data_IF_148205491990
#
_entry.id   IF_148205491990
#
_cell.length_a   1.000
_cell.length_b   1.000
_cell.length_c   1.000
_cell.angle_alpha   90.00
_cell.angle_beta   90.00
_cell.angle_gamma   90.00
#
_symmetry.space_group_name_H-M   'P 1'
#
loop_
_entity.id
_entity.type
_entity.pdbx_description
1 polymer ?
#
# COMPACT_ATOMS: atom_id res chain seq x y z
N UNK A 1 0.79 4.35 -13.47
CA UNK A 1 -0.81 3.55 -13.45
C UNK A 1 -1.42 4.90 -14.51
N UNK A 2 -2.39 4.37 -15.54
CA UNK A 2 -3.60 4.93 -16.40
C UNK A 2 -4.41 5.48 -15.54
N UNK A 3 -4.42 7.25 -15.22
CA UNK A 3 -5.41 7.99 -14.62
C UNK A 3 -6.17 8.41 -15.27
N UNK A 4 -7.55 8.07 -15.54
CA UNK A 4 -8.29 8.99 -16.33
C UNK A 4 -8.70 10.65 -15.09
N UNK A 5 -8.58 11.53 -15.49
CA UNK A 5 -8.97 12.36 -14.20
C UNK A 5 -10.27 12.39 -13.12
N UNK A 6 -11.34 11.44 -13.72
CA UNK A 6 -12.33 11.45 -12.94
C UNK A 6 -12.39 10.25 -12.00
N UNK A 7 -11.19 9.57 -11.78
CA UNK A 7 -10.62 8.21 -10.94
C UNK A 7 -9.31 8.57 -10.44
N UNK A 8 -8.52 9.90 -10.48
CA UNK A 8 -7.49 9.97 -10.25
C UNK A 8 -7.88 10.39 -8.63
N UNK A 9 -6.99 10.19 -7.84
CA UNK A 9 -7.14 11.06 -6.39
C UNK A 9 -5.91 11.61 -6.06
N UNK A 10 -5.94 12.43 -5.36
CA UNK A 10 -5.29 14.14 -5.73
C UNK A 10 -4.81 14.15 -4.21
N UNK A 11 -5.74 13.91 -3.10
CA UNK A 11 -5.16 14.41 -1.69
C UNK A 11 -4.24 13.51 -1.22
N UNK A 12 -3.08 13.75 -0.71
CA UNK A 12 -2.04 12.89 0.02
C UNK A 12 -2.59 12.47 0.62
N UNK A 13 -3.62 13.26 2.24
CA UNK A 13 -4.03 12.31 2.88
C UNK A 13 -4.40 10.89 2.73
N UNK A 14 -5.46 11.43 1.49
CA UNK A 14 -6.45 10.54 1.48
C UNK A 14 -5.55 8.87 0.97
N UNK A 15 -4.20 9.48 0.25
CA UNK A 15 -3.59 8.05 -0.18
C UNK A 15 -2.69 7.73 0.57
N UNK A 16 -2.32 8.46 1.68
CA UNK A 16 -1.25 8.03 2.76
C UNK A 16 -2.05 7.14 4.13
N UNK A 17 -3.80 7.61 3.78
CA UNK A 17 -4.51 6.55 4.87
C UNK A 17 -4.69 5.05 4.05
N UNK A 18 -4.83 5.59 2.48
CA UNK A 18 -5.12 4.25 1.95
C UNK A 18 -4.17 3.07 2.08
N UNK A 19 -2.40 3.97 2.20
CA UNK A 19 -1.51 3.42 2.11
C UNK A 19 -1.57 2.77 4.08
N UNK A 20 -1.92 3.06 4.86
CA UNK A 20 -1.85 3.09 6.45
C UNK A 20 -2.86 1.96 6.49
N UNK A 21 -3.92 1.70 5.77
CA UNK A 21 -5.11 0.79 5.73
C UNK A 21 -5.09 -0.76 5.30
N UNK A 22 -4.19 -0.72 4.36
CA UNK A 22 -3.43 -1.73 3.62
C UNK A 22 -1.88 -1.67 3.62
N UNK A 23 -1.14 -2.08 4.89
CA UNK A 23 0.21 -2.08 4.63
C UNK A 23 0.85 -2.62 4.07
N UNK A 24 0.59 -3.73 3.43
CA UNK A 24 0.77 -5.09 3.27
C UNK A 24 0.95 -4.37 0.96
N UNK A 25 2.06 -3.95 1.19
CA UNK A 25 2.46 -3.07 -0.22
C UNK A 25 3.42 -4.55 -1.14
N UNK A 26 3.28 -4.39 -2.50
CA UNK A 26 3.70 -4.77 -3.16
C UNK A 26 5.16 -4.16 -3.98
N UNK A 27 6.31 -4.45 -3.53
CA UNK A 27 7.71 -3.78 -3.46
C UNK A 27 7.97 -4.34 -4.88
N UNK A 28 8.39 -3.66 -6.42
CA UNK A 28 9.15 -3.78 -7.48
C UNK A 28 10.20 -2.87 -7.73
N UNK A 29 11.08 -3.98 -8.27
CA UNK A 29 12.80 -4.04 -8.60
C UNK A 29 12.98 -4.01 -10.09
N UNK A 30 13.61 -3.86 -10.63
CA UNK A 30 14.04 -3.84 -12.12
C UNK A 30 15.52 -3.56 -11.89
N UNK A 31 16.24 -5.28 -11.07
CA UNK A 31 17.48 -4.75 -11.33
C UNK A 31 18.32 -6.01 -12.04
N UNK A 32 19.32 -6.14 -13.00
CA UNK A 32 19.47 -6.73 -13.97
C UNK A 32 20.61 -8.07 -13.04
N UNK A 33 20.39 -9.80 -13.28
CA UNK A 33 20.81 -10.60 -12.58
C UNK A 33 21.25 -11.40 -13.55
N UNK A 34 22.28 -12.08 -13.34
CA UNK A 34 22.53 -13.62 -13.94
C UNK A 34 21.96 -14.62 -13.68
N UNK A 35 21.49 -14.67 -12.02
CA UNK A 35 21.05 -15.80 -11.34
C UNK A 35 19.40 -15.96 -11.36
N UNK A 36 18.47 -14.36 -11.07
CA UNK A 36 17.47 -14.13 -10.90
C UNK A 36 16.69 -13.54 -12.03
N UNK A 37 15.57 -13.13 -11.88
CA UNK A 37 14.57 -12.46 -13.47
C UNK A 37 14.80 -11.04 -12.99
N UNK A 38 15.17 -10.09 -14.08
CA UNK A 38 15.15 -8.72 -14.26
C UNK A 38 14.34 -7.95 -13.52
N UNK A 39 12.87 -8.49 -13.18
CA UNK A 39 11.70 -7.61 -12.17
C UNK A 39 11.49 -9.16 -11.48
N UNK A 40 11.51 -8.05 -10.43
CA UNK A 40 11.15 -8.92 -9.19
C UNK A 40 9.92 -8.32 -7.99
N UNK A 41 9.16 -8.77 -7.56
CA UNK A 41 8.20 -8.27 -6.85
C UNK A 41 7.94 -9.15 -5.65
N UNK A 42 7.84 -8.31 -4.78
CA UNK A 42 7.64 -9.64 -3.25
C UNK A 42 6.28 -8.59 -2.18
N UNK A 43 5.39 -9.28 -1.78
CA UNK A 43 4.46 -8.15 -1.02
C UNK A 43 5.32 -8.28 0.57
N UNK A 44 5.41 -7.14 0.79
CA UNK A 44 5.73 -6.96 2.13
C UNK A 44 4.92 -5.93 2.87
N UNK A 45 4.80 -6.10 4.56
CA UNK A 45 4.27 -4.81 4.92
C UNK A 45 5.33 -3.81 5.31
N UNK A 46 4.47 -2.39 4.86
CA UNK A 46 5.54 -1.50 5.40
C UNK A 46 4.74 -0.56 6.30
N UNK A 47 5.75 0.40 6.55
CA UNK A 47 5.37 1.57 7.86
C UNK A 47 5.65 2.50 7.09
N UNK A 48 4.52 3.61 7.14
CA UNK A 48 4.94 4.88 6.18
C UNK A 48 4.80 5.80 7.49
N UNK A 49 5.99 6.66 7.30
CA UNK A 49 6.63 8.14 8.50
C UNK A 49 6.16 9.12 7.65
N UNK A 50 5.38 10.36 8.04
CA UNK A 50 5.00 11.56 7.72
C UNK A 50 5.57 12.25 9.01
N UNK A 51 5.93 13.40 9.05
CA UNK A 51 6.20 14.67 10.01
C UNK A 51 4.49 15.27 10.15
N UNK A 52 3.84 15.63 9.16
CA UNK A 52 2.55 16.14 9.30
C UNK A 52 1.36 15.83 8.72
N UNK A 53 0.92 14.89 9.91
CA UNK A 53 -0.47 14.11 8.81
C UNK A 53 -1.30 15.32 8.02
N UNK A 54 -1.40 16.30 8.50
CA UNK A 54 -2.48 17.14 7.33
C UNK A 54 -1.44 17.93 6.36
N UNK A 55 -0.30 17.40 5.96
CA UNK A 55 0.31 18.08 5.25
C UNK A 55 -0.01 17.91 3.68
N UNK A 56 -0.14 18.72 2.71
CA UNK A 56 -1.15 18.38 1.53
C UNK A 56 0.10 18.42 0.34
N UNK A 57 1.36 18.27 0.54
CA UNK A 57 2.49 18.09 -0.44
C UNK A 57 3.75 16.89 0.41
N UNK A 58 3.94 16.61 1.53
CA UNK A 58 4.64 15.39 2.05
C UNK A 58 4.11 14.39 1.82
N UNK A 59 4.57 13.50 0.80
CA UNK A 59 4.53 12.13 0.51
C UNK A 59 4.61 11.09 1.62
N UNK A 60 5.78 11.35 1.66
CA UNK A 60 6.40 10.76 3.25
C UNK A 60 7.60 9.68 2.60
N UNK A 61 8.05 8.93 3.98
CA UNK A 61 8.86 7.42 3.61
C UNK A 61 8.54 6.31 4.13
N UNK A 62 8.88 4.73 2.93
CA UNK A 62 7.94 4.01 3.50
C UNK A 62 9.33 2.74 4.15
N UNK A 63 9.18 2.37 5.01
CA UNK A 63 10.13 1.46 5.90
C UNK A 63 9.58 0.24 5.90
N UNK A 64 10.70 -0.66 5.24
CA UNK A 64 10.10 -1.89 5.16
C UNK A 64 11.34 -2.98 5.52
N UNK A 65 11.04 -4.62 5.90
CA UNK A 65 12.35 -5.35 5.55
C UNK A 65 12.09 -6.54 4.80
N UNK A 66 13.06 -6.94 4.12
CA UNK A 66 12.89 -8.70 3.39
C UNK A 66 13.37 -9.49 4.02
N UNK A 67 13.15 -10.82 4.06
CA UNK A 67 14.20 -11.32 4.43
C UNK A 67 15.06 -12.11 3.26
N UNK A 68 16.66 -12.22 3.74
CA UNK A 68 17.84 -12.39 2.97
C UNK A 68 17.75 -13.32 2.28
N UNK A 69 17.52 -14.38 2.12
CA UNK A 69 16.98 -15.64 1.41
C UNK A 69 16.04 -15.75 0.21
N UNK A 70 15.34 -14.13 -0.01
CA UNK A 70 14.89 -13.88 -0.77
C UNK A 70 15.65 -13.29 -2.26
N UNK A 71 15.16 -14.04 -3.07
CA UNK A 71 15.61 -13.61 -4.68
C UNK A 71 16.02 -12.13 -4.98
N UNK A 72 14.80 -12.04 -4.58
CA UNK A 72 14.88 -9.60 -4.35
C UNK A 72 16.06 -9.14 -3.82
N UNK A 73 16.05 -9.65 -2.24
CA UNK A 73 16.99 -9.55 -1.52
C UNK A 73 18.39 -9.71 -2.35
N UNK A 74 18.61 -10.40 -2.54
CA UNK A 74 20.07 -10.97 -2.92
C UNK A 74 20.45 -10.03 -4.36
N UNK A 75 19.52 -9.76 -5.38
CA UNK A 75 19.83 -9.41 -6.41
C UNK A 75 19.81 -7.64 -6.22
N UNK A 76 19.39 -7.44 -5.07
CA UNK A 76 19.71 -6.03 -4.58
C UNK A 76 21.15 -6.02 -3.88
N UNK A 77 21.43 -6.62 -2.91
CA UNK A 77 23.00 -6.88 -2.33
C UNK A 77 23.82 -7.55 -3.82
N UNK A 78 23.75 -8.07 -4.27
CA UNK A 78 24.63 -8.28 -5.06
C UNK A 78 24.38 -6.78 -6.13
N UNK A 79 23.65 -6.64 -6.49
CA UNK A 79 24.03 -5.22 -7.33
C UNK A 79 24.39 -4.16 -6.77
N UNK A 80 24.63 -3.89 -5.32
CA UNK A 80 24.92 -2.71 -4.47
C UNK A 80 26.82 -3.25 -4.62
N UNK A 81 26.98 -4.38 -3.74
CA UNK A 81 28.24 -5.23 -4.00
C UNK A 81 29.63 -4.76 -5.04
N UNK A 82 28.79 -5.77 -6.37
CA UNK A 82 28.71 -5.29 -8.07
C UNK A 82 29.55 -3.91 -8.26
N UNK A 83 28.89 -2.81 -7.70
CA UNK A 83 29.45 -1.71 -7.38
C UNK A 83 30.12 -1.05 -6.22
N UNK A 84 30.55 -1.68 -5.46
CA UNK A 84 31.54 -1.29 -4.71
C UNK A 84 30.92 -0.27 -3.43
N UNK A 85 29.22 -0.22 -3.52
CA UNK A 85 28.41 0.15 -2.51
C UNK A 85 28.34 -0.23 -1.12
N UNK A 86 28.65 1.25 -0.08
CA UNK A 86 28.78 0.51 1.69
C UNK A 86 27.29 -0.11 1.50
N UNK A 87 26.98 -0.49 3.05
CA UNK A 87 25.78 -0.12 3.86
C UNK A 87 25.18 0.86 3.34
N UNK A 88 23.77 1.04 3.67
CA UNK A 88 23.01 2.21 3.85
C UNK A 88 23.11 2.82 2.42
N UNK A 89 23.39 2.31 1.39
CA UNK A 89 23.72 3.06 -0.43
C UNK A 89 21.74 3.56 -1.07
N UNK A 90 22.18 3.89 -1.47
CA UNK A 90 20.71 3.83 -2.76
C UNK A 90 21.15 3.28 -3.69
N UNK A 91 19.60 2.55 -4.20
CA UNK A 91 19.66 1.37 -5.12
C UNK A 91 19.85 3.18 -6.30
N UNK A 92 20.26 3.04 -7.46
CA UNK A 92 20.26 4.00 -8.99
C UNK A 92 19.03 3.75 -9.66
N UNK A 93 18.60 2.88 -9.67
CA UNK A 93 16.76 3.54 -10.14
C UNK A 93 15.81 3.24 -9.13
N UNK A 94 14.81 4.22 -9.09
CA UNK A 94 13.44 4.11 -8.78
C UNK A 94 12.90 2.65 -8.30
N UNK A 95 12.14 2.60 -7.37
CA UNK A 95 11.70 1.55 -7.12
C UNK A 95 10.11 1.65 -7.26
N UNK A 96 9.38 0.91 -7.38
CA UNK A 96 7.81 0.90 -6.99
C UNK A 96 7.20 0.23 -5.68
N UNK A 97 6.30 0.63 -4.85
CA UNK A 97 5.75 -0.34 -4.19
C UNK A 97 4.36 0.05 -4.75
N UNK A 98 3.45 -1.10 -4.72
CA UNK A 98 2.10 -0.91 -5.05
C UNK A 98 1.02 -1.24 -4.12
N UNK A 99 0.07 -0.42 -3.63
CA UNK A 99 -0.92 -0.85 -2.52
C UNK A 99 -2.70 -0.61 -3.25
N UNK A 100 -2.93 -1.52 -2.91
CA UNK A 100 -4.20 -1.81 -3.23
C UNK A 100 -5.20 -2.28 -1.86
N UNK A 101 -6.25 -1.39 -2.23
CA UNK A 101 -7.55 -1.39 -0.89
C UNK A 101 -8.16 -3.11 -0.90
N UNK A 102 -7.96 -3.59 0.10
CA UNK A 102 -8.76 -5.02 0.36
C UNK A 102 -9.99 -5.59 -0.10
N UNK A 103 -10.89 -3.86 -0.47
CA UNK A 103 -12.28 -4.21 -0.81
C UNK A 103 -12.29 -3.64 -2.00
N UNK A 104 -12.22 -4.49 -3.60
CA UNK A 104 -12.46 -4.04 -4.68
C UNK A 104 -13.49 -4.97 -4.97
N UNK A 105 -13.99 -5.28 -6.20
CA UNK A 105 -15.27 -5.88 -6.47
C UNK A 105 -15.61 -5.28 -7.70
N UNK A 106 -15.98 -6.69 -8.50
CA UNK A 106 -16.71 -6.51 -10.01
C UNK A 106 -18.04 -5.95 -10.06
N UNK A 107 -18.35 -5.46 -11.18
CA UNK A 107 -19.72 -4.78 -11.32
C UNK A 107 -20.12 -5.11 -12.47
N UNK A 108 -21.46 -5.89 -12.19
CA UNK A 108 -22.26 -6.31 -13.44
C UNK A 108 -23.19 -5.40 -13.99
N UNK A 109 -23.13 -5.57 -15.26
CA UNK A 109 -24.27 -4.74 -15.83
C UNK A 109 -25.46 -4.61 -15.13
N UNK A 110 -25.75 -5.80 -14.80
CA UNK A 110 -27.13 -6.12 -14.22
C UNK A 110 -27.96 -4.69 -13.08
N UNK A 111 -26.27 -4.44 -12.46
CA UNK A 111 -26.74 -2.92 -11.77
C UNK A 111 -26.84 -1.49 -12.36
N UNK A 112 -26.91 -1.37 -13.46
CA UNK A 112 -27.15 -0.13 -14.21
C UNK A 112 -28.53 -0.17 -14.33
N UNK A 113 -29.31 0.55 -13.49
CA UNK A 113 -30.79 0.84 -13.40
C UNK A 113 -31.44 1.81 -14.81
N UNK A 114 -29.60 3.27 -15.27
CA UNK A 114 -30.49 4.11 -16.01
C UNK A 114 -30.14 3.68 -17.35
N UNK A 115 -28.86 3.24 -17.70
CA UNK A 115 -28.46 3.57 -18.67
C UNK A 115 -28.61 1.91 -19.97
N UNK A 116 -29.09 1.18 -18.80
CA UNK A 116 -29.29 -0.45 -19.48
C UNK A 116 -30.61 -0.24 -20.17
N UNK A 117 -31.67 0.07 -18.99
CA UNK A 117 -33.00 0.06 -19.89
C UNK A 117 -33.11 1.11 -20.87
N UNK A 118 -32.57 2.08 -20.91
CA UNK A 118 -32.47 3.13 -22.20
C UNK A 118 -32.08 2.52 -22.76
N UNK A 119 -30.23 2.05 -23.14
CA UNK A 119 -29.60 1.80 -24.37
C UNK A 119 -29.23 0.36 -24.64
N UNK A 120 -29.16 0.03 -23.32
CA UNK A 120 -28.70 -1.60 -22.53
C UNK A 120 -27.19 -1.32 -23.38
N UNK A 121 -26.78 -0.05 -23.44
CA UNK A 121 -24.87 0.40 -23.97
C UNK A 121 -24.35 -0.06 -22.74
N UNK A 122 -24.54 -1.03 -22.01
CA UNK A 122 -23.49 -1.18 -20.47
C UNK A 122 -22.33 -2.20 -20.83
N UNK A 123 -21.25 -2.24 -19.92
CA UNK A 123 -20.46 -3.10 -19.64
C UNK A 123 -19.81 -3.27 -18.90
N UNK A 124 -19.32 -4.69 -18.10
CA UNK A 124 -18.88 -5.09 -17.25
C UNK A 124 -17.59 -4.59 -16.49
N UNK A 125 -17.44 -4.28 -15.07
CA UNK A 125 -16.15 -3.55 -14.80
C UNK A 125 -15.48 -3.91 -13.27
N UNK A 126 -14.59 -3.34 -12.96
CA UNK A 126 -13.79 -3.66 -11.71
C UNK A 126 -14.11 -1.92 -11.16
N UNK A 127 -14.58 -1.80 -9.50
CA UNK A 127 -13.84 -0.92 -8.98
C UNK A 127 -13.41 -1.61 -7.71
N UNK A 128 -12.30 -0.77 -7.28
CA UNK A 128 -11.15 -0.73 -6.56
C UNK A 128 -10.46 0.66 -6.63
N UNK A 129 -9.78 0.35 -5.33
CA UNK A 129 -8.91 1.60 -5.33
C UNK A 129 -6.94 1.03 -4.86
N UNK A 130 -6.29 1.92 -5.15
CA UNK A 130 -4.63 1.74 -5.05
C UNK A 130 -3.76 3.06 -5.20
N UNK A 131 -2.80 3.30 -4.63
CA UNK A 131 -1.95 4.04 -5.32
C UNK A 131 -0.59 3.14 -5.18
N UNK A 132 0.45 3.99 -6.38
CA UNK A 132 1.40 3.21 -7.09
C UNK A 132 2.55 4.65 -5.88
N UNK A 133 3.49 4.04 -5.25
CA UNK A 133 4.76 4.65 -4.50
C UNK A 133 5.66 4.51 -5.30
N UNK A 134 6.42 5.59 -5.92
CA UNK A 134 7.86 6.12 -6.48
C UNK A 134 8.77 6.39 -5.44
N UNK A 135 9.75 6.05 -5.59
CA UNK A 135 11.34 6.38 -4.70
C UNK A 135 12.21 5.70 -5.49
N UNK A 136 13.32 6.39 -4.42
CA UNK A 136 14.93 5.74 -4.10
C UNK A 136 14.78 5.12 -3.04
N UNK A 137 15.27 3.55 -2.88
CA UNK A 137 15.38 2.71 -1.93
C UNK A 137 16.95 2.68 -1.51
N UNK A 138 16.96 3.15 0.09
CA UNK A 138 18.13 3.42 0.49
C UNK A 138 18.22 1.27 1.24
N UNK A 139 18.95 1.30 1.04
CA UNK A 139 19.17 -0.49 1.68
C UNK A 139 20.40 -0.83 2.71
N UNK A 140 19.39 -1.48 3.84
CA UNK A 140 20.86 -1.76 4.66
C UNK A 140 20.76 -2.92 5.04
N UNK A 141 21.75 -3.66 4.65
CA UNK A 141 22.34 -4.99 4.53
C UNK A 141 23.38 -5.57 4.95
N UNK A 142 24.30 -4.73 5.90
CA UNK A 142 25.15 -5.15 6.43
C UNK A 142 24.62 -5.74 8.01
N UNK A 143 24.57 -6.49 8.63
CA UNK A 143 24.04 -7.27 9.56
C UNK A 143 25.47 -7.26 11.20
N UNK A 144 26.22 -6.32 10.37
CA UNK A 144 27.20 -6.19 11.63
C UNK A 144 27.21 -4.57 11.19
N UNK A 145 26.19 -4.08 10.90
CA UNK A 145 26.55 -2.68 11.03
C UNK A 145 25.37 -1.95 12.55
N UNK A 146 25.58 -1.77 13.03
CA UNK A 146 25.23 -0.47 14.01
C UNK A 146 23.86 -0.04 13.29
N UNK A 147 24.62 1.01 12.31
CA UNK A 147 23.33 1.65 11.77
C UNK A 147 22.04 0.88 10.72
N UNK A 148 22.36 -0.60 11.05
CA UNK A 148 21.46 -1.28 10.11
C UNK A 148 20.85 -1.98 11.22
N UNK A 149 21.13 -2.83 12.35
CA UNK A 149 20.79 -3.20 14.02
C UNK A 149 19.77 -2.04 14.25
N UNK A 150 20.06 -0.73 14.20
CA UNK A 150 19.40 0.54 14.48
C UNK A 150 17.61 0.88 13.66
N UNK A 151 17.84 0.55 12.44
CA UNK A 151 16.94 0.52 11.64
C UNK A 151 16.05 -0.15 11.52
N UNK A 152 16.40 -1.16 11.62
CA UNK A 152 15.73 -2.76 11.76
C UNK A 152 14.89 -2.66 13.06
N UNK A 153 15.29 -2.19 14.21
CA UNK A 153 14.87 -2.50 15.66
C UNK A 153 13.72 -1.17 15.37
N UNK A 154 14.17 -0.09 15.16
CA UNK A 154 12.86 0.62 14.87
C UNK A 154 11.67 0.37 13.94
N UNK A 155 12.34 -0.31 12.67
CA UNK A 155 11.08 -0.70 11.62
C UNK A 155 10.69 -1.50 12.07
N UNK A 156 10.42 -2.78 12.69
CA UNK A 156 10.02 -3.60 13.06
C UNK A 156 9.97 -3.72 14.20
N UNK A 157 9.25 -2.90 15.27
CA UNK A 157 9.00 -2.05 16.56
C UNK A 157 7.48 -1.01 16.02
N UNK A 158 7.70 -0.36 15.39
CA UNK A 158 6.81 0.57 14.71
C UNK A 158 5.84 -0.38 13.65
N UNK A 159 6.44 -1.02 12.92
CA UNK A 159 5.14 -2.35 12.04
C UNK A 159 4.91 -3.40 13.28
N UNK A 160 5.27 -3.75 14.28
CA UNK A 160 4.44 -4.62 14.95
C UNK A 160 3.33 -3.75 15.87
N UNK A 161 3.87 -2.52 16.59
CA UNK A 161 2.78 -1.78 16.96
C UNK A 161 1.74 -1.39 15.96
N UNK A 162 1.72 -1.07 14.93
CA UNK A 162 1.04 -0.58 13.63
C UNK A 162 0.17 -2.08 13.53
N UNK A 163 0.64 -2.96 13.47
CA UNK A 163 -0.24 -4.01 12.90
C UNK A 163 -1.13 -4.40 13.95
N UNK A 164 -0.64 -4.25 15.48
CA UNK A 164 -1.17 -5.13 16.81
C UNK A 164 -2.35 -3.45 16.84
N UNK A 165 -2.11 -2.59 16.37
CA UNK A 165 -3.25 -1.46 17.12
C UNK A 165 -4.22 -1.65 15.74
N UNK A 166 -3.47 -0.98 14.56
CA UNK A 166 -4.68 -0.91 13.46
C UNK A 166 -5.24 -1.69 13.03
N UNK A 167 -4.63 -3.11 12.45
CA UNK A 167 -5.11 -4.68 12.18
C UNK A 167 -5.63 -5.30 12.87
N UNK A 168 -5.46 -5.46 14.18
CA UNK A 168 -5.57 -6.50 15.43
C UNK A 168 -7.03 -5.78 16.02
N UNK A 169 -6.41 -4.47 16.12
CA UNK A 169 -7.82 -3.85 16.99
C UNK A 169 -7.35 -4.15 18.71
N UNK A 170 -5.94 -4.08 18.99
CA UNK A 170 -4.75 -4.74 20.40
C UNK A 170 -4.65 -3.45 20.57
N UNK A 171 -5.27 -2.46 21.33
CA UNK A 171 -4.78 -1.17 21.90
C UNK A 171 -4.84 -0.77 22.85
N UNK A 172 -5.20 -2.46 23.78
CA UNK A 172 -5.98 -2.25 25.40
C UNK A 172 -6.90 -1.09 25.44
N UNK A 173 -7.34 -0.37 24.80
CA UNK A 173 -8.67 0.65 25.11
C UNK A 173 -9.96 -0.06 24.88
N UNK A 174 -11.16 0.36 25.53
CA UNK A 174 -12.36 0.63 25.85
C UNK A 174 -12.14 -1.64 26.37
N UNK A 175 -11.51 -2.07 26.74
CA UNK A 175 -11.19 -3.37 27.23
C UNK A 175 -11.09 -4.39 26.18
N UNK A 176 -10.25 -3.89 25.17
CA UNK A 176 -9.60 -4.51 23.82
C UNK A 176 -8.24 -5.20 24.25
N UNK A 177 -8.08 -6.16 23.86
CA UNK A 177 -6.53 -6.99 24.60
C UNK A 177 -5.31 -6.03 24.27
N UNK A 178 -4.38 -5.55 25.11
CA UNK A 178 -3.15 -5.21 24.64
C UNK A 178 -2.14 -5.36 23.42
N UNK A 179 -1.22 -4.68 22.65
CA UNK A 179 -0.61 -5.01 21.88
C UNK A 179 0.52 -6.07 22.28
N UNK A 180 1.10 -6.84 21.52
CA UNK A 180 2.03 -7.67 21.78
C UNK A 180 3.70 -6.83 21.32
N UNK A 181 4.22 -6.53 21.82
CA UNK A 181 5.24 -5.89 22.11
C UNK A 181 6.11 -6.79 21.45
N UNK A 182 7.41 -6.59 20.66
CA UNK A 182 8.65 -7.05 20.47
C UNK A 182 9.40 -7.41 21.60
N UNK A 183 9.61 -6.71 22.06
CA UNK A 183 10.45 -6.85 23.75
C UNK A 183 9.87 -7.87 24.52
N UNK A 184 9.06 -8.55 24.46
CA UNK A 184 8.27 -10.06 24.58
C UNK A 184 8.59 -11.43 24.31
N UNK A 185 9.49 -11.16 22.85
CA UNK A 185 10.56 -11.88 22.86
C UNK A 185 11.82 -11.97 23.11
N UNK A 186 12.57 -13.31 23.33
CA UNK A 186 13.93 -13.00 23.75
C UNK A 186 15.18 -12.30 23.44
N UNK A 187 15.97 -11.37 23.36
CA UNK A 187 16.66 -10.54 22.89
C UNK A 187 17.85 -11.36 22.26
N UNK A 188 18.21 -12.10 22.13
CA UNK A 188 19.36 -13.10 21.76
C UNK A 188 18.12 -13.47 20.34
N UNK A 189 16.68 -14.04 20.46
CA UNK A 189 15.49 -14.49 19.39
C UNK A 189 15.77 -13.62 18.46
N UNK A 190 15.49 -12.14 18.91
CA UNK A 190 15.37 -10.87 18.36
C UNK A 190 16.43 -10.64 17.37
N UNK A 191 17.84 -10.53 17.64
CA UNK A 191 18.73 -10.48 17.28
C UNK A 191 19.83 -11.63 15.93
N UNK A 192 18.90 -12.80 16.34
CA UNK A 192 19.35 -13.70 15.12
C UNK A 192 18.24 -13.34 14.07
N UNK A 193 17.05 -13.01 14.21
CA UNK A 193 15.96 -13.21 13.63
C UNK A 193 16.49 -11.73 12.43
N UNK A 194 16.94 -10.40 13.54
CA UNK A 194 17.35 -9.22 12.67
C UNK A 194 18.72 -9.94 11.42
N UNK A 195 19.81 -10.68 11.55
CA UNK A 195 20.45 -11.01 10.92
C UNK A 195 20.00 -11.84 9.56
N UNK A 196 18.81 -12.47 9.94
CA UNK A 196 18.09 -13.22 8.59
C UNK A 196 17.53 -11.86 7.66
N UNK A 197 17.25 -10.45 8.01
CA UNK A 197 16.69 -9.80 7.14
C UNK A 197 17.43 -8.52 6.77
N UNK A 198 17.15 -8.04 5.55
CA UNK A 198 17.63 -6.15 5.00
C UNK A 198 16.22 -5.41 5.75
N UNK A 199 16.72 -4.04 5.82
CA UNK A 199 16.15 -3.06 5.94
C UNK A 199 16.24 -2.47 4.43
N UNK A 200 14.95 -1.39 4.04
CA UNK A 200 14.65 -1.18 2.90
C UNK A 200 14.07 0.35 3.20
N UNK A 201 14.23 1.57 3.43
CA UNK A 201 13.82 2.84 3.27
C UNK A 201 13.98 3.20 1.73
N UNK A 202 12.37 3.95 1.58
CA UNK A 202 12.28 4.46 0.21
C UNK A 202 11.62 5.96 0.58
N UNK A 203 12.15 6.83 0.30
CA UNK A 203 11.87 8.46 0.59
C UNK A 203 11.42 8.21 -1.08
N UNK A 204 10.01 9.25 -0.82
CA UNK A 204 8.84 9.19 -2.13
C UNK A 204 9.59 10.12 -2.47
N UNK A 205 9.14 10.23 -4.08
CA UNK A 205 9.11 11.54 -4.82
C UNK A 205 8.01 11.38 -6.02
N UNK A 206 7.18 10.15 -5.96
CA UNK A 206 6.13 10.22 -6.87
C UNK A 206 4.70 9.49 -5.74
N UNK A 207 3.96 9.87 -5.85
CA UNK A 207 2.59 8.75 -5.44
C UNK A 207 1.44 9.31 -6.11
N UNK A 208 0.58 7.86 -6.93
CA UNK A 208 -0.18 7.97 -8.06
C UNK A 208 -1.10 7.40 -7.33
N UNK A 209 -2.18 7.84 -7.07
CA UNK A 209 -3.52 7.45 -6.74
C UNK A 209 -4.57 7.15 -7.61
N UNK A 210 -5.38 6.29 -7.08
CA UNK A 210 -6.76 5.80 -8.10
C UNK A 210 -7.52 5.06 -7.49
N UNK A 211 -9.10 6.20 -7.34
CA UNK A 211 -9.94 5.49 -7.07
C UNK A 211 -11.14 5.17 -7.99
N UNK A 212 -11.49 4.22 -8.38
CA UNK A 212 -12.70 3.85 -9.56
C UNK A 212 -13.61 3.10 -8.97
N UNK A 213 -14.31 3.92 -8.39
CA UNK A 213 -15.60 3.94 -7.79
C UNK A 213 -17.16 4.23 -8.73
N UNK A 214 -17.26 4.16 -10.25
CA UNK A 214 -18.20 3.90 -11.11
C UNK A 214 -18.53 6.02 -11.04
N UNK A 215 -18.00 7.10 -10.71
CA UNK A 215 -17.85 8.46 -10.99
C UNK A 215 -18.41 8.67 -12.14
N UNK A 216 -17.81 7.87 -13.35
CA UNK A 216 -18.14 8.24 -14.89
C UNK A 216 -19.64 8.11 -14.54
N UNK A 217 -20.52 7.34 -14.41
CA UNK A 217 -21.69 6.79 -15.08
C UNK A 217 -22.61 7.60 -14.15
N UNK A 218 -23.65 7.88 -14.56
CA UNK A 218 -24.97 8.95 -13.96
C UNK A 218 -25.35 8.16 -13.44
N UNK A 219 -26.27 9.27 -12.61
CA UNK A 219 -26.56 9.17 -11.04
C UNK A 219 -27.20 8.02 -10.86
N UNK A 220 -28.27 7.90 -11.45
CA UNK A 220 -29.34 6.63 -11.25
C UNK A 220 -28.43 5.44 -11.28
N UNK A 221 -27.32 4.94 -12.24
CA UNK A 221 -26.98 3.95 -12.19
C UNK A 221 -25.41 3.53 -11.43
N UNK A 222 -25.11 4.80 -10.58
CA UNK A 222 -25.05 5.02 -9.39
C UNK A 222 -25.50 4.64 -8.52
N UNK A 223 -26.74 4.73 -8.19
CA UNK A 223 -27.79 4.67 -6.79
C UNK A 223 -27.83 2.96 -7.58
N UNK A 224 -28.31 2.45 -8.27
CA UNK A 224 -27.92 1.07 -9.01
C UNK A 224 -26.79 -0.01 -8.65
N UNK A 225 -25.94 0.91 -9.01
CA UNK A 225 -24.40 -0.01 -8.15
C UNK A 225 -24.51 -0.23 -6.24
N UNK A 226 -25.13 0.99 -5.95
CA UNK A 226 -24.99 0.73 -4.34
C UNK A 226 -25.89 -0.06 -4.25
N UNK A 227 -27.25 -0.17 -4.38
CA UNK A 227 -28.03 -1.03 -4.08
C UNK A 227 -27.74 -2.27 -4.17
N UNK A 228 -27.43 -2.68 -5.26
CA UNK A 228 -26.75 -4.07 -5.86
C UNK A 228 -25.73 -4.42 -5.13
N UNK A 229 -24.90 -3.29 -4.54
CA UNK A 229 -23.54 -3.86 -3.42
C UNK A 229 -24.30 -4.24 -1.99
N UNK A 230 -24.94 -3.37 -1.76
CA UNK A 230 -26.05 -3.59 -0.61
C UNK A 230 -26.90 -5.28 -0.39
N UNK A 231 -27.33 -5.00 -1.19
CA UNK A 231 -28.17 -6.49 -1.46
C UNK A 231 -27.20 -8.11 -1.43
N UNK A 232 -26.16 -8.02 -1.44
CA UNK A 232 -24.96 -8.86 -1.45
C UNK A 232 -25.08 -9.31 -0.31
N UNK A 233 -25.32 -8.58 1.15
CA UNK A 233 -25.47 -9.26 2.09
C UNK A 233 -24.02 -9.53 2.83
N UNK A 234 -22.77 -8.97 1.59
CA UNK A 234 -21.25 -9.01 2.37
C UNK A 234 -20.57 -8.06 3.05
N UNK A 235 -19.82 -7.79 4.11
CA UNK A 235 -19.21 -6.75 4.21
C UNK A 235 -18.80 -6.09 3.41
N UNK A 236 -17.71 -6.84 2.52
CA UNK A 236 -17.19 -5.95 0.87
C UNK A 236 -18.29 -5.55 0.38
N UNK A 237 -19.15 -5.79 0.24
CA UNK A 237 -20.27 -5.55 -0.60
C UNK A 237 -20.93 -3.93 0.10
N UNK A 238 -21.34 -3.80 1.36
CA UNK A 238 -21.36 -2.71 2.24
C UNK A 238 -20.29 -1.67 1.79
N UNK A 239 -19.06 -2.00 2.01
CA UNK A 239 -17.60 -1.11 1.69
C UNK A 239 -17.98 -0.36 0.46
N UNK A 240 -17.85 -1.26 -0.79
CA UNK A 240 -18.11 -1.26 -1.95
C UNK A 240 -18.95 0.01 -2.05
N UNK A 241 -20.49 -0.35 -1.48
CA UNK A 241 -21.25 0.60 -1.95
C UNK A 241 -21.03 2.02 -1.07
N UNK A 242 -20.53 2.29 0.42
CA UNK A 242 -20.24 3.12 0.34
C UNK A 242 -18.99 3.99 0.59
N UNK A 243 -17.85 3.31 -0.37
CA UNK A 243 -17.16 4.29 -1.62
C UNK A 243 -18.01 4.14 -2.54
N UNK A 244 -18.43 3.76 -3.49
CA UNK A 244 -19.69 4.20 -4.51
C UNK A 244 -20.37 5.68 -3.92
N UNK A 245 -21.03 6.21 -2.91
CA UNK A 245 -21.84 6.63 -2.47
C UNK A 245 -20.63 8.14 -2.21
N UNK A 246 -19.66 7.60 -1.32
CA UNK A 246 -18.65 8.96 -1.13
C UNK A 246 -18.41 9.38 -2.38
N UNK A 247 -17.85 8.84 -3.26
CA UNK A 247 -16.78 9.35 -4.40
C UNK A 247 -18.09 9.74 -5.49
N UNK A 248 -18.96 9.04 -4.90
CA UNK A 248 -20.11 10.18 -6.12
C UNK A 248 -20.59 11.06 -6.11
N UNK A 249 -20.50 11.33 -4.46
CA UNK A 249 -20.75 12.54 -4.00
C UNK A 249 -19.93 13.82 -3.78
N UNK A 250 -18.28 13.28 -3.76
CA UNK A 250 -17.49 14.53 -4.07
C UNK A 250 -17.25 14.71 -5.47
N UNK A 251 -17.83 13.94 -6.22
CA UNK A 251 -17.63 14.04 -7.78
C UNK A 251 -19.23 15.35 -8.44
N UNK A 252 -20.24 15.38 -7.27
CA UNK A 252 -21.28 15.64 -7.80
C UNK A 252 -21.23 17.27 -6.81
N UNK A 253 -19.83 17.50 -5.92
CA UNK A 253 -20.12 18.30 -5.43
C UNK A 253 -18.99 19.34 -6.23
N UNK A 254 -18.70 18.97 -6.72
CA UNK A 254 -16.88 19.31 -7.96
C UNK A 254 -15.56 19.48 -7.17
N UNK A 255 -15.69 18.61 -6.38
CA UNK A 255 -14.51 18.28 -5.40
C UNK A 255 -13.96 17.00 -6.26
N UNK A 256 -12.82 17.41 -7.41
CA UNK A 256 -11.92 16.43 -7.38
C UNK A 256 -11.50 15.92 -6.07
N UNK A 257 -11.48 14.49 -5.82
CA UNK A 257 -11.05 13.82 -4.62
C UNK A 257 -9.14 14.30 -4.51
#
# INVERSE_FOLDING_TARGET
MYLRAIHTETSLVTLRQLIRSNPLGVLTTAIPSKRYPFLLSTHIPWILDVEDEASETELGTLRGHLARANPQSKTIIDNLETASKPNGSYLEEEVLVLFTAAAHHYITPKFYTETKPESGKVVPTWNYAAAQAYGKARIYFDSKSPETGAFLSQQIHDLSEHAEKSVMGYDGEEGRAGSWKVADAPEKYIELLQKAIIGIEIKLDRLEGKFKMSQESPKGDREGVIKGFEALGSETGNVMADLVRQRGELKDAGKSG
#
